data_IF_912677780669
#
_entry.id   IF_912677780669
#
_cell.length_a   1.000
_cell.length_b   1.000
_cell.length_c   1.000
_cell.angle_alpha   90.00
_cell.angle_beta   90.00
_cell.angle_gamma   90.00
#
_symmetry.space_group_name_H-M   'P 1'
#
loop_
_entity.id
_entity.type
_entity.pdbx_description
1 polymer ?
#
# COMPACT_ATOMS: atom_id res chain seq x y z
N UNK A 1 13.56 12.92 14.93
CA UNK A 1 12.72 11.75 14.73
C UNK A 1 11.72 11.85 14.43
N UNK A 2 10.82 11.93 13.01
CA UNK A 2 9.24 11.75 12.85
C UNK A 2 9.43 10.22 13.36
N UNK A 3 8.52 9.97 14.37
CA UNK A 3 8.12 8.27 15.23
C UNK A 3 7.23 7.62 14.52
N UNK A 4 7.23 7.91 12.91
CA UNK A 4 5.66 6.76 12.07
C UNK A 4 5.82 5.63 12.36
N UNK A 5 4.72 5.13 12.51
CA UNK A 5 4.88 3.49 12.78
C UNK A 5 5.28 2.90 11.30
N UNK A 6 5.27 1.77 11.26
CA UNK A 6 5.52 0.94 10.12
C UNK A 6 4.50 -0.03 10.30
N UNK A 7 3.55 0.54 9.13
CA UNK A 7 2.49 -0.26 9.00
C UNK A 7 2.82 -1.33 7.87
N UNK A 8 2.89 -2.75 7.65
CA UNK A 8 2.83 -3.82 6.80
C UNK A 8 1.60 -4.11 6.71
N UNK A 9 1.45 -4.05 4.68
CA UNK A 9 0.09 -4.30 4.13
C UNK A 9 0.16 -5.39 3.50
N UNK A 10 -0.57 -6.61 3.42
CA UNK A 10 -0.72 -7.56 2.63
C UNK A 10 -1.48 -7.37 1.49
N UNK A 11 -0.86 -7.43 0.05
CA UNK A 11 -2.05 -7.54 -0.81
C UNK A 11 -3.22 -8.42 -0.86
N UNK A 12 -2.96 -9.46 -0.38
CA UNK A 12 -4.04 -10.69 -0.12
C UNK A 12 -4.12 -11.34 -1.87
N UNK A 13 -5.61 -11.56 -2.07
CA UNK A 13 -5.45 -12.28 -3.47
C UNK A 13 -5.39 -11.15 -5.00
N UNK A 14 -4.14 -11.55 -5.26
CA UNK A 14 -4.13 -11.10 -7.06
C UNK A 14 -4.79 -11.27 -7.76
N UNK A 15 -5.96 -11.80 -7.50
CA UNK A 15 -6.82 -12.25 -8.61
C UNK A 15 -8.34 -10.65 -8.22
N UNK A 16 -7.99 -9.88 -7.04
CA UNK A 16 -9.24 -9.23 -6.42
C UNK A 16 -8.85 -7.95 -6.80
N UNK A 17 -8.77 -6.90 -6.35
CA UNK A 17 -9.07 -5.40 -6.55
C UNK A 17 -8.46 -4.76 -5.60
N UNK A 18 -7.40 -5.99 -4.41
CA UNK A 18 -6.80 -5.57 -3.70
C UNK A 18 -5.76 -3.85 -4.00
N UNK A 19 -4.83 -4.18 -4.89
CA UNK A 19 -3.93 -3.05 -5.41
C UNK A 19 -4.41 -1.62 -6.12
N UNK A 20 -5.94 -1.96 -6.63
CA UNK A 20 -6.40 -0.33 -6.58
C UNK A 20 -6.72 0.26 -5.79
N UNK A 21 -6.99 -0.52 -4.27
CA UNK A 21 -7.70 0.12 -2.77
C UNK A 21 -6.31 0.11 -2.60
N UNK A 22 -5.19 -0.20 -2.55
CA UNK A 22 -3.69 0.36 -1.71
C UNK A 22 -3.41 1.65 -2.24
N UNK A 23 -3.55 1.33 -3.92
CA UNK A 23 -2.84 2.82 -4.64
C UNK A 23 -3.74 4.07 -4.17
N UNK A 24 -4.96 3.43 -4.53
CA UNK A 24 -6.18 4.96 -4.04
C UNK A 24 -6.06 5.36 -2.62
N UNK A 25 -5.65 4.57 -2.00
CA UNK A 25 -5.81 5.09 -0.55
C UNK A 25 -4.33 5.63 0.10
N UNK A 26 -3.09 5.40 -0.74
CA UNK A 26 -2.19 5.39 -0.68
C UNK A 26 -1.54 6.57 -1.41
N UNK A 27 -2.71 7.77 -1.82
CA UNK A 27 -2.86 8.64 -2.69
C UNK A 27 -3.00 9.75 -1.87
N UNK A 28 -3.88 9.53 -0.78
CA UNK A 28 -4.03 10.30 0.23
C UNK A 28 -2.86 10.97 0.69
N UNK A 29 -2.22 12.95 0.99
CA UNK A 29 -0.99 12.56 1.81
C UNK A 29 -1.10 12.21 3.22
N UNK A 30 -2.39 12.58 3.32
CA UNK A 30 -3.04 12.18 5.37
C UNK A 30 -2.39 10.82 5.66
N UNK A 31 -2.26 9.84 5.05
CA UNK A 31 -1.75 8.45 5.71
C UNK A 31 -0.19 8.64 5.62
N UNK A 32 0.32 9.27 4.75
CA UNK A 32 1.65 9.24 4.73
C UNK A 32 2.39 10.08 6.30
N UNK A 33 1.39 10.97 6.85
CA UNK A 33 1.39 11.46 7.99
C UNK A 33 1.02 10.87 9.02
N UNK A 34 0.40 9.74 9.00
CA UNK A 34 0.15 9.05 10.08
C UNK A 34 1.05 7.62 10.30
N UNK A 35 1.49 7.07 8.97
CA UNK A 35 2.12 5.54 8.90
C UNK A 35 3.21 6.03 7.69
N UNK A 36 4.15 4.99 7.64
CA UNK A 36 4.99 4.63 6.65
C UNK A 36 4.57 3.05 6.27
N UNK A 37 3.75 3.07 4.78
CA UNK A 37 2.92 2.26 4.42
C UNK A 37 4.49 0.89 3.58
N UNK A 38 4.25 -0.76 4.58
CA UNK A 38 5.14 -1.02 3.77
C UNK A 38 4.09 -2.34 3.01
N UNK A 39 4.16 -2.08 1.66
CA UNK A 39 3.33 -3.46 1.36
C UNK A 39 4.44 -4.76 0.70
N UNK A 40 3.21 -5.58 1.41
CA UNK A 40 4.04 -7.03 1.12
C UNK A 40 3.10 -7.67 0.04
N UNK A 41 3.58 -7.89 -1.16
CA UNK A 41 3.01 -8.55 -2.17
C UNK A 41 3.93 -8.89 -3.78
N UNK A 42 3.14 -8.95 -4.76
CA UNK A 42 3.84 -9.04 -6.23
C UNK A 42 4.23 -7.84 -6.90
N UNK A 43 5.30 -7.40 -6.84
CA UNK A 43 5.97 -6.29 -7.54
C UNK A 43 5.53 -6.12 -9.13
N UNK A 44 5.13 -7.46 -9.75
CA UNK A 44 4.59 -8.11 -11.03
C UNK A 44 2.97 -7.66 -10.88
N UNK A 45 2.34 -8.27 -10.51
CA UNK A 45 1.33 -7.48 -9.76
C UNK A 45 0.94 -6.15 -9.66
N UNK A 46 1.58 -5.71 -8.77
CA UNK A 46 1.41 -4.14 -8.75
C UNK A 46 1.86 -3.27 -9.72
N UNK A 47 2.73 -3.72 -10.76
CA UNK A 47 3.06 -2.94 -11.90
C UNK A 47 2.12 -3.17 -13.21
N UNK A 48 0.73 -3.88 -13.04
CA UNK A 48 -0.34 -4.07 -13.81
C UNK A 48 -1.23 -3.32 -13.52
N UNK A 49 -1.81 -2.80 -11.94
CA UNK A 49 -2.70 -1.75 -12.05
C UNK A 49 -1.90 -0.53 -11.92
N UNK A 50 -0.53 0.08 -12.44
CA UNK A 50 -0.18 1.29 -12.32
C UNK A 50 -0.58 1.73 -13.54
#
# INVERSE_FOLDING_TARGET
MSNTIKVGISHGDINGISYEIILKTLMDSRIMEMCTPIIYGSPKVAAYYR
#
